data_IF_889380937487
#
_entry.id   IF_889380937487
#
_cell.length_a   1.000
_cell.length_b   1.000
_cell.length_c   1.000
_cell.angle_alpha   90.00
_cell.angle_beta   90.00
_cell.angle_gamma   90.00
#
_symmetry.space_group_name_H-M   'P 1'
#
loop_
_entity.id
_entity.type
_entity.pdbx_description
1 polymer ?
#
# COMPACT_ATOMS: atom_id res chain seq x y z
N UNK A 1 -14.60 -68.53 -34.55
CA UNK A 1 -13.79 -68.54 -32.98
C UNK A 1 -14.09 -67.78 -31.95
N UNK A 2 -14.32 -67.80 -31.12
CA UNK A 2 -14.71 -66.56 -30.22
C UNK A 2 -12.86 -66.38 -29.08
N UNK A 3 -12.79 -65.48 -28.49
CA UNK A 3 -11.96 -64.90 -27.18
C UNK A 3 -11.16 -63.85 -27.29
N UNK A 4 -11.59 -62.60 -26.51
CA UNK A 4 -11.72 -61.84 -25.76
C UNK A 4 -10.31 -61.99 -24.82
N UNK A 5 -9.93 -61.07 -24.33
CA UNK A 5 -9.95 -60.29 -22.99
C UNK A 5 -8.86 -59.16 -23.19
N UNK A 6 -9.32 -58.12 -23.10
CA UNK A 6 -9.21 -56.86 -21.66
C UNK A 6 -8.37 -56.22 -21.73
N UNK A 7 -8.22 -55.68 -22.28
CA UNK A 7 -6.96 -54.77 -21.09
C UNK A 7 -7.38 -53.18 -20.96
N UNK A 8 -7.39 -53.30 -19.94
CA UNK A 8 -8.38 -51.57 -19.15
C UNK A 8 -8.03 -50.68 -19.58
N UNK A 9 -9.15 -50.01 -20.28
CA UNK A 9 -8.89 -48.01 -20.06
C UNK A 9 -8.91 -47.69 -18.71
N UNK A 10 -6.91 -47.04 -19.07
CA UNK A 10 -6.28 -45.96 -18.10
C UNK A 10 -7.41 -44.94 -18.79
N UNK A 11 -8.11 -43.90 -18.33
CA UNK A 11 -8.29 -42.94 -18.93
C UNK A 11 -7.60 -41.50 -17.91
N UNK A 12 -6.42 -41.49 -18.25
CA UNK A 12 -5.25 -40.56 -17.64
C UNK A 12 -6.37 -39.48 -17.55
N UNK A 13 -6.81 -38.98 -17.01
CA UNK A 13 -7.62 -37.49 -17.25
C UNK A 13 -7.13 -36.29 -17.67
N UNK A 14 -7.62 -35.67 -18.71
CA UNK A 14 -7.75 -34.57 -18.71
C UNK A 14 -7.85 -33.47 -17.92
N UNK A 15 -6.67 -33.15 -17.18
CA UNK A 15 -6.44 -32.72 -16.00
C UNK A 15 -6.55 -30.94 -17.01
N UNK A 16 -8.57 -30.01 -16.60
CA UNK A 16 -8.57 -29.23 -17.19
C UNK A 16 -7.57 -28.40 -16.41
N UNK A 17 -6.75 -27.28 -17.69
CA UNK A 17 -6.13 -26.37 -17.23
C UNK A 17 -6.73 -25.34 -15.89
N UNK A 18 -6.49 -25.16 -15.59
CA UNK A 18 -7.71 -24.02 -14.19
C UNK A 18 -7.70 -22.69 -15.48
N UNK A 19 -8.42 -22.36 -16.40
CA UNK A 19 -8.78 -21.00 -16.67
C UNK A 19 -8.78 -20.30 -15.31
N UNK A 20 -7.95 -19.40 -14.63
CA UNK A 20 -7.99 -18.71 -13.41
C UNK A 20 -7.03 -18.68 -13.06
N UNK A 21 -5.64 -17.80 -13.85
CA UNK A 21 -4.67 -16.90 -13.19
C UNK A 21 -5.83 -15.64 -12.96
N UNK A 22 -6.27 -15.74 -12.30
CA UNK A 22 -7.01 -14.52 -11.37
C UNK A 22 -6.08 -13.51 -11.19
N UNK A 23 -5.72 -12.70 -12.25
CA UNK A 23 -4.55 -11.74 -11.51
C UNK A 23 -6.03 -10.61 -11.46
N UNK A 24 -5.56 -10.46 -10.11
CA UNK A 24 -6.57 -9.83 -9.50
C UNK A 24 -6.40 -8.75 -10.27
N UNK A 25 -7.12 -7.42 -10.19
CA UNK A 25 -6.62 -6.10 -11.08
C UNK A 25 -6.34 -5.48 -9.59
N UNK A 26 -5.36 -5.03 -10.05
CA UNK A 26 -4.44 -4.13 -8.72
C UNK A 26 -5.31 -3.40 -8.22
N UNK A 27 -6.00 -3.85 -6.55
CA UNK A 27 -7.17 -3.49 -6.26
C UNK A 27 -6.88 -1.81 -6.39
N UNK A 28 -7.94 -1.27 -6.69
CA UNK A 28 -8.04 0.27 -6.86
C UNK A 28 -8.07 0.81 -5.09
N UNK A 29 -7.40 1.13 -5.00
CA UNK A 29 -7.39 1.55 -3.52
C UNK A 29 -8.50 2.26 -2.78
N UNK A 30 -9.10 2.17 -2.46
CA UNK A 30 -9.84 3.09 -1.44
C UNK A 30 -10.00 4.71 -1.46
N UNK A 31 -10.92 5.54 -1.41
CA UNK A 31 -10.03 6.59 -1.58
C UNK A 31 -9.95 7.19 0.18
N UNK A 32 -10.08 6.19 1.29
CA UNK A 32 -9.10 6.08 2.49
C UNK A 32 -8.05 5.29 2.54
N UNK A 33 -7.83 4.30 1.56
CA UNK A 33 -6.25 3.77 1.40
C UNK A 33 -5.08 4.76 0.74
N UNK A 34 -5.53 5.47 0.04
CA UNK A 34 -5.37 6.27 -1.04
C UNK A 34 -4.74 8.02 -0.05
N UNK A 35 -5.20 8.13 1.21
CA UNK A 35 -5.56 9.15 1.96
C UNK A 35 -4.18 8.37 2.74
N UNK A 36 -3.86 7.46 3.31
CA UNK A 36 -3.30 7.01 4.17
C UNK A 36 -2.09 6.83 3.07
N UNK A 37 -1.83 6.09 2.46
CA UNK A 37 -0.47 6.55 1.28
C UNK A 37 -0.38 7.37 1.45
N UNK A 38 -0.79 8.67 0.96
CA UNK A 38 -0.26 10.01 0.70
C UNK A 38 0.31 10.70 2.27
N UNK A 39 -0.58 10.14 3.00
CA UNK A 39 -0.08 10.70 4.69
C UNK A 39 1.53 10.09 4.93
N UNK A 40 1.25 8.87 4.74
CA UNK A 40 2.48 7.44 4.95
C UNK A 40 3.94 8.28 4.04
N UNK A 41 3.82 8.80 3.23
CA UNK A 41 5.21 9.27 1.62
C UNK A 41 5.53 10.64 2.24
N UNK A 42 4.28 11.52 2.94
CA UNK A 42 4.79 12.92 3.58
C UNK A 42 5.41 12.59 4.80
N UNK A 43 4.73 11.67 5.78
CA UNK A 43 5.85 11.54 6.78
C UNK A 43 7.04 10.98 6.82
N UNK A 44 7.68 9.95 5.33
CA UNK A 44 8.79 9.46 5.36
C UNK A 44 9.60 10.85 4.51
N UNK A 45 9.20 11.55 3.76
CA UNK A 45 10.07 12.63 3.59
C UNK A 45 9.94 13.78 4.45
N UNK A 46 9.22 14.11 5.46
CA UNK A 46 9.65 14.84 6.88
C UNK A 46 10.78 13.75 7.73
N UNK A 47 10.66 12.90 7.86
CA UNK A 47 11.85 11.92 8.43
C UNK A 47 13.70 11.88 7.31
N UNK A 48 13.79 11.82 6.01
CA UNK A 48 14.06 11.14 5.81
C UNK A 48 14.81 12.05 4.59
N UNK A 49 14.15 13.83 4.60
CA UNK A 49 14.83 14.66 3.97
C UNK A 49 15.66 15.34 4.41
N UNK A 50 17.02 15.62 3.75
CA UNK A 50 18.27 16.16 4.53
C UNK A 50 18.35 17.92 4.36
N UNK A 51 16.89 18.29 4.36
CA UNK A 51 16.66 19.92 4.46
C UNK A 51 16.86 19.74 5.73
N UNK A 52 17.41 21.41 6.39
CA UNK A 52 16.82 21.57 7.93
C UNK A 52 15.50 22.06 8.24
N UNK A 53 15.35 21.53 9.73
CA UNK A 53 14.13 21.58 10.09
C UNK A 53 12.97 22.17 10.13
N UNK A 54 13.50 23.77 10.22
CA UNK A 54 12.43 24.74 9.55
C UNK A 54 12.18 24.57 7.77
N UNK A 55 12.82 24.27 7.01
CA UNK A 55 12.45 23.80 5.98
C UNK A 55 11.73 22.43 5.26
N UNK A 56 12.06 21.63 6.09
CA UNK A 56 11.03 20.35 6.35
C UNK A 56 10.16 20.15 6.64
N UNK A 57 9.58 21.14 8.10
CA UNK A 57 8.34 21.76 8.84
C UNK A 57 7.62 22.45 7.55
N UNK A 58 7.90 23.15 6.94
CA UNK A 58 7.43 23.96 6.09
C UNK A 58 6.78 23.26 4.51
N UNK A 59 8.02 22.47 4.38
CA UNK A 59 7.19 21.96 3.25
C UNK A 59 6.38 20.88 3.37
N UNK A 60 6.20 20.17 4.94
CA UNK A 60 5.34 19.02 5.04
C UNK A 60 3.88 19.60 5.20
N UNK A 61 3.70 20.80 5.86
CA UNK A 61 2.93 21.36 6.29
C UNK A 61 1.85 21.81 4.72
N UNK A 62 2.87 22.28 3.80
CA UNK A 62 2.46 22.73 2.39
C UNK A 62 1.67 21.33 1.69
N UNK A 63 2.10 19.99 2.42
CA UNK A 63 2.19 18.92 1.56
C UNK A 63 0.19 18.59 1.98
N UNK A 64 0.64 18.51 3.42
CA UNK A 64 -0.93 17.84 4.00
C UNK A 64 -1.83 19.34 3.91
N UNK A 65 -1.69 20.62 3.50
CA UNK A 65 -2.70 21.59 2.85
C UNK A 65 -3.03 20.88 1.49
N UNK A 66 -2.41 20.50 0.51
CA UNK A 66 -2.85 19.97 -0.43
C UNK A 66 -3.65 18.83 -0.17
N UNK A 67 -3.69 17.76 1.00
CA UNK A 67 -4.99 17.06 1.13
C UNK A 67 -5.97 17.60 1.34
N UNK A 68 -7.72 17.24 0.81
CA UNK A 68 -8.87 17.67 0.69
C UNK A 68 -8.93 17.40 2.48
N UNK A 69 -8.54 16.57 2.99
CA UNK A 69 -8.70 16.37 4.06
C UNK A 69 -8.24 16.79 5.76
N UNK A 70 -7.50 17.73 5.41
CA UNK A 70 -6.77 18.54 6.26
C UNK A 70 -7.15 20.22 6.73
N UNK A 71 -7.26 20.39 7.46
CA UNK A 71 -7.52 21.79 7.89
C UNK A 71 -5.93 22.29 8.58
N UNK A 72 -5.75 23.95 8.56
CA UNK A 72 -4.75 24.25 9.41
C UNK A 72 -4.47 24.06 10.69
N UNK A 73 -5.19 23.56 11.18
CA UNK A 73 -5.06 23.41 12.53
C UNK A 73 -4.65 22.10 13.19
N UNK A 74 -5.35 21.17 12.06
CA UNK A 74 -4.97 19.42 12.31
C UNK A 74 -3.22 19.21 11.59
N UNK A 75 -3.65 19.93 10.56
CA UNK A 75 -1.87 19.77 10.07
C UNK A 75 -0.79 20.30 11.04
N UNK A 76 -1.32 21.52 11.34
CA UNK A 76 -0.02 21.46 12.43
C UNK A 76 -0.03 20.74 13.56
N UNK A 77 -1.00 20.38 14.13
CA UNK A 77 -0.90 19.46 14.94
C UNK A 77 0.22 18.09 14.58
N UNK A 78 -0.68 17.24 13.73
CA UNK A 78 0.47 16.31 13.22
C UNK A 78 1.65 16.24 12.74
N UNK A 79 1.85 17.71 12.37
CA UNK A 79 3.10 17.73 12.35
C UNK A 79 4.45 18.32 13.85
N UNK A 80 3.62 18.72 14.88
CA UNK A 80 4.02 18.58 15.80
C UNK A 80 4.06 17.15 16.90
N UNK A 81 3.30 16.41 16.39
CA UNK A 81 3.03 14.75 17.04
C UNK A 81 3.58 13.99 16.61
N UNK A 82 4.01 14.35 15.08
CA UNK A 82 5.58 14.14 14.10
C UNK A 82 6.62 13.83 14.83
N UNK A 83 6.93 15.55 15.19
CA UNK A 83 8.00 15.96 15.59
C UNK A 83 8.15 15.65 16.79
N UNK A 84 7.90 15.72 17.51
CA UNK A 84 7.45 14.81 19.25
C UNK A 84 7.99 13.29 18.92
N UNK A 85 7.46 12.75 18.38
CA UNK A 85 7.81 10.99 18.31
C UNK A 85 9.02 11.08 17.98
N UNK A 86 9.58 11.73 16.78
CA UNK A 86 10.82 11.62 16.17
C UNK A 86 12.02 11.91 17.35
N UNK A 87 11.71 13.10 17.91
CA UNK A 87 12.84 13.82 18.80
C UNK A 87 12.63 13.03 20.19
N UNK A 88 11.48 12.45 20.58
CA UNK A 88 11.75 11.72 21.76
C UNK A 88 11.65 10.18 21.46
N UNK A 89 11.84 9.10 20.53
CA UNK A 89 12.52 8.22 20.15
C UNK A 89 14.13 8.29 19.82
N UNK A 90 14.30 9.60 20.39
CA UNK A 90 16.17 10.13 20.21
C UNK A 90 17.02 10.29 21.88
N UNK A 91 15.71 10.43 22.59
CA UNK A 91 16.42 10.75 23.70
C UNK A 91 16.61 9.47 24.51
#
# INVERSE_FOLDING_TARGET
MLSKITGRLKVLATTPIPLGRTTSPPTALTPFEQMEQRIAQIQYFYRRSDLPLAARQTVTYQKLMKLDYFTPETAQKVLRDWHEKFTSSHS
#
